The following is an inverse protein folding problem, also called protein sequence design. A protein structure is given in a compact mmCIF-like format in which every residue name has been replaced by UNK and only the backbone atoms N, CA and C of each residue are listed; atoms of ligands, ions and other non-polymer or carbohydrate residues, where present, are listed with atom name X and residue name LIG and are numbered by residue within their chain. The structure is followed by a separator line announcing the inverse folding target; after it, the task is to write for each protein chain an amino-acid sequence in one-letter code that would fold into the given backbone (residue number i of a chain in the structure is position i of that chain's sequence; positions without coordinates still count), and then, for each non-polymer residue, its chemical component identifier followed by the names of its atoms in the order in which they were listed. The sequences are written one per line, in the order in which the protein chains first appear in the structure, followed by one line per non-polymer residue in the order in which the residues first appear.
data_IF_679057701284
#
_entry.id   IF_679057701284
#
_cell.length_a   1.000
_cell.length_b   1.000
_cell.length_c   1.000
_cell.angle_alpha   90.00
_cell.angle_beta   90.00
_cell.angle_gamma   90.00
#
_symmetry.space_group_name_H-M   'P 1'
#
loop_
_entity.id
_entity.type
_entity.pdbx_description
1 polymer ?
#
# COMPACT_ATOMS: atom_id res chain seq x y z
N UNK A 1 -14.69 3.01 -6.73
CA UNK A 1 -13.45 1.79 -5.17
C UNK A 1 -14.56 1.30 -4.11
N UNK A 2 -14.89 0.21 -4.07
CA UNK A 2 -15.60 -0.10 -2.90
C UNK A 2 -14.67 -0.88 -1.92
N UNK A 3 -13.98 -1.15 -1.56
CA UNK A 3 -12.95 -2.39 -0.71
C UNK A 3 -11.76 -0.97 -0.79
N UNK A 4 -11.98 -0.70 0.60
CA UNK A 4 -10.83 0.29 1.40
C UNK A 4 -9.12 -0.84 1.62
N UNK A 5 -8.34 -0.27 1.28
CA UNK A 5 -7.18 -0.86 1.41
C UNK A 5 -6.32 -0.30 3.13
N UNK A 6 -6.12 -1.21 4.02
CA UNK A 6 -5.72 -0.87 5.24
C UNK A 6 -4.12 -1.16 5.49
N UNK A 7 -3.02 -0.48 6.23
CA UNK A 7 -1.86 -0.72 6.41
C UNK A 7 -1.39 -0.37 7.82
N UNK A 8 -1.90 -1.24 8.44
CA UNK A 8 -1.66 -1.65 9.78
C UNK A 8 -2.65 -1.05 10.38
N UNK A 9 -4.19 -0.78 9.65
CA UNK A 9 -5.08 -0.22 10.34
C UNK A 9 -4.91 1.49 9.82
N UNK A 10 -4.25 2.15 9.00
CA UNK A 10 -5.01 3.28 8.15
C UNK A 10 -4.92 2.89 7.01
N UNK A 11 -6.14 3.57 6.63
CA UNK A 11 -6.40 3.57 5.17
C UNK A 11 -5.21 4.03 4.41
N UNK A 12 -4.53 3.53 2.98
CA UNK A 12 -4.51 4.15 1.99
C UNK A 12 -5.55 4.56 1.02
N UNK A 13 -4.55 5.03 0.41
CA UNK A 13 -5.38 6.53 -0.84
C UNK A 13 -4.88 6.24 -2.32
N UNK A 14 -5.38 7.01 -3.11
CA UNK A 14 -5.04 7.39 -4.42
C UNK A 14 -5.94 8.09 -4.88
N UNK A 15 -5.72 9.40 -4.86
CA UNK A 15 -6.85 10.45 -5.21
C UNK A 15 -6.98 10.31 -6.37
N UNK A 16 -6.50 10.04 -7.84
CA UNK A 16 -5.97 10.03 -9.06
C UNK A 16 -6.91 8.90 -9.92
N UNK A 17 -6.27 7.45 -9.11
CA UNK A 17 -7.08 6.40 -9.74
C UNK A 17 -8.05 5.63 -8.64
N UNK A 18 -8.28 5.96 -7.16
CA UNK A 18 -8.73 5.79 -6.47
C UNK A 18 -8.76 3.79 -6.24
N UNK A 19 -7.62 3.53 -6.91
CA UNK A 19 -7.15 2.09 -6.53
C UNK A 19 -5.65 1.94 -5.77
N UNK A 20 -5.46 1.11 -5.18
CA UNK A 20 -4.36 0.51 -4.26
C UNK A 20 -3.77 -0.19 -5.39
N UNK A 21 -2.47 -0.10 -5.74
CA UNK A 21 -1.63 -1.71 -6.09
C UNK A 21 -1.27 -1.98 -4.95
N UNK A 22 -1.87 -3.23 -4.61
CA UNK A 22 -1.44 -4.18 -3.82
C UNK A 22 0.27 -5.31 -3.81
N UNK A 23 0.62 -4.43 -5.12
CA UNK A 23 2.04 -5.24 -5.38
C UNK A 23 3.33 -4.66 -5.14
N UNK A 24 2.57 -3.33 -4.26
CA UNK A 24 3.86 -2.67 -4.13
C UNK A 24 4.31 -2.67 -2.75
N UNK A 25 3.24 -3.54 -2.20
CA UNK A 25 3.92 -3.75 -0.34
C UNK A 25 4.50 -5.61 -0.63
N UNK A 26 5.61 -5.30 0.03
CA UNK A 26 6.23 -6.83 0.23
C UNK A 26 5.68 -8.26 1.08
N UNK A 27 5.93 -8.70 0.40
CA UNK A 27 5.03 -9.91 1.35
C UNK A 27 6.53 -10.48 2.67
N UNK A 28 7.12 -10.31 2.46
CA UNK A 28 8.57 -10.54 3.98
C UNK A 28 8.50 -9.80 4.27
N UNK A 29 7.47 -8.55 4.78
CA UNK A 29 7.46 -8.01 5.92
C UNK A 29 6.40 -8.37 6.13
N UNK A 30 5.06 -8.94 5.90
CA UNK A 30 3.66 -9.23 6.16
C UNK A 30 3.39 -10.57 6.94
N UNK A 31 3.14 -10.10 8.42
CA UNK A 31 2.27 -10.98 9.41
C UNK A 31 0.89 -11.27 8.32
N UNK A 32 -0.06 -10.79 8.20
CA UNK A 32 -1.27 -11.29 8.00
C UNK A 32 -1.90 -10.39 7.03
N UNK A 33 -2.70 -10.90 5.75
CA UNK A 33 -3.62 -10.33 5.07
C UNK A 33 -4.95 -10.75 5.06
N UNK A 34 -5.39 -9.94 5.70
CA UNK A 34 -7.30 -10.10 5.71
C UNK A 34 -8.19 -9.54 4.97
N UNK A 35 -8.88 -9.91 4.62
CA UNK A 35 -10.28 -9.09 3.60
C UNK A 35 -11.14 -9.47 4.24
N UNK A 36 -12.42 -8.57 5.00
CA UNK A 36 -13.69 -8.09 5.46
C UNK A 36 -14.40 -7.84 4.13
N UNK A 37 -15.41 -8.67 3.87
CA UNK A 37 -16.84 -8.33 2.85
C UNK A 37 -18.06 -7.67 4.14
N UNK A 38 -18.09 -6.68 3.65
CA UNK A 38 -18.91 -5.91 4.60
C UNK A 38 -18.39 -5.55 5.77
N UNK A 39 -19.24 -4.94 6.56
CA UNK A 39 -19.11 -4.42 7.87
C UNK A 39 -18.27 -5.13 8.83
N UNK A 40 -16.91 -5.05 9.13
CA UNK A 40 -16.28 -5.56 10.09
C UNK A 40 -16.94 -5.80 12.06
N UNK A 41 -16.63 -6.83 12.49
CA UNK A 41 -17.27 -7.19 13.97
C UNK A 41 -16.37 -6.02 14.60
N UNK A 42 -15.38 -5.85 14.33
CA UNK A 42 -14.43 -4.71 15.07
C UNK A 42 -14.78 -3.51 14.82
N UNK A 43 -15.44 -3.06 15.75
CA UNK A 43 -16.02 -1.77 16.27
C UNK A 43 -15.37 -0.76 16.77
N UNK A 44 -14.00 -0.70 16.87
CA UNK A 44 -12.91 0.23 17.25
C UNK A 44 -11.35 0.02 16.06
N UNK A 45 -12.31 0.66 15.31
CA UNK A 45 -11.50 1.11 13.96
C UNK A 45 -12.00 2.81 13.29
N UNK A 46 -11.24 3.51 12.58
CA UNK A 46 -10.93 4.84 12.15
C UNK A 46 -12.26 4.40 11.05
N UNK A 47 -12.84 5.93 11.39
CA UNK A 47 -14.59 6.20 10.70
C UNK A 47 -14.32 5.93 9.31
N UNK A 48 -13.53 5.80 8.25
CA UNK A 48 -13.34 5.84 7.12
C UNK A 48 -13.61 4.05 6.97
N UNK A 49 -12.79 3.11 8.04
CA UNK A 49 -13.30 2.05 7.38
C UNK A 49 -14.83 1.59 6.99
N UNK A 50 -15.99 2.09 8.38
CA UNK A 50 -16.87 2.25 8.31
C UNK A 50 -17.96 2.53 7.16
N UNK A 51 -16.70 3.62 6.22
CA UNK A 51 -17.53 4.02 4.59
C UNK A 51 -16.92 3.23 3.73
N UNK A 52 -16.62 2.02 3.53
CA UNK A 52 -15.90 1.20 2.93
C UNK A 52 -17.05 -0.38 3.11
N UNK A 53 -17.56 -0.77 1.74
CA UNK A 53 -18.07 -1.51 1.41
C UNK A 53 -17.19 -3.01 1.53
N UNK A 54 -15.75 -3.05 2.13
CA UNK A 54 -14.65 -4.05 2.14
C UNK A 54 -13.62 -3.64 2.65
N UNK A 55 -13.03 -4.31 3.19
CA UNK A 55 -11.46 -3.78 3.85
C UNK A 55 -10.53 -4.87 3.92
N UNK A 56 -9.88 -4.49 2.93
CA UNK A 56 -8.51 -5.32 2.66
C UNK A 56 -7.37 -4.77 4.09
N UNK A 57 -7.08 -5.42 4.90
CA UNK A 57 -6.16 -4.96 5.88
C UNK A 57 -5.00 -5.98 5.51
N UNK A 58 -3.68 -5.18 5.48
CA UNK A 58 -2.23 -5.49 5.75
C UNK A 58 -1.56 -5.19 7.19
N UNK A 59 -1.25 -6.43 7.78
CA UNK A 59 -0.73 -6.06 8.99
C UNK A 59 0.73 -6.37 8.67
N UNK A 60 1.81 -5.85 9.09
CA UNK A 60 2.97 -5.97 9.07
C UNK A 60 3.45 -6.69 10.37
N UNK A 61 4.68 -7.42 10.02
CA UNK A 61 5.21 -7.79 11.54
C UNK A 61 5.48 -6.63 12.62
N UNK A 62 5.53 -7.43 13.77
CA UNK A 62 6.18 -6.56 14.73
C UNK A 62 7.18 -7.24 15.24
N UNK A 63 8.36 -6.15 15.56
CA UNK A 63 9.46 -6.66 16.31
C UNK A 63 9.70 -7.90 17.73
N UNK A 64 10.00 -9.24 17.28
CA UNK A 64 9.75 -10.03 18.59
C UNK A 64 11.29 -10.40 18.63
N UNK A 65 11.50 -10.44 20.41
CA UNK A 65 13.12 -10.45 20.65
C UNK A 65 13.05 -11.80 21.68
N UNK A 66 13.61 -12.96 21.54
CA UNK A 66 13.83 -13.61 22.74
C UNK A 66 14.53 -13.25 23.54
N UNK A 67 14.27 -14.00 24.96
CA UNK A 67 15.47 -13.21 26.24
C UNK A 67 16.87 -13.80 25.85
N UNK A 68 17.45 -12.37 25.70
CA UNK A 68 19.11 -11.85 25.77
C UNK A 68 19.51 -12.19 23.99
N UNK A 69 18.03 -11.80 23.15
CA UNK A 69 18.98 -11.49 21.98
C UNK A 69 18.04 -10.11 21.49
N UNK A 70 18.70 -9.14 21.26
CA UNK A 70 18.47 -8.18 20.47
C UNK A 70 18.39 -7.39 19.58
N UNK A 71 18.45 -8.28 18.48
CA UNK A 71 19.13 -7.98 17.22
C UNK A 71 18.99 -9.27 16.39
N UNK A 72 17.75 -8.95 15.69
CA UNK A 72 17.37 -9.91 14.33
C UNK A 72 17.56 -9.72 13.23
N UNK A 73 18.21 -10.40 12.09
CA UNK A 73 18.94 -10.18 10.87
C UNK A 73 18.18 -10.84 9.98
N UNK A 74 17.44 -10.82 9.10
CA UNK A 74 16.72 -12.07 8.17
C UNK A 74 17.22 -11.34 6.63
N UNK A 75 17.67 -12.44 5.38
CA UNK A 75 17.85 -12.03 4.32
C UNK A 75 17.30 -12.94 3.41
N UNK A 76 17.01 -12.83 2.20
CA UNK A 76 16.35 -13.40 1.36
C UNK A 76 16.41 -13.14 -0.15
N UNK A 77 16.99 -14.25 -0.85
CA UNK A 77 17.38 -14.01 -2.27
C UNK A 77 16.37 -15.09 -3.11
N UNK A 78 15.78 -14.10 -3.80
CA UNK A 78 14.50 -14.93 -4.46
C UNK A 78 15.03 -14.99 -6.58
N UNK A 79 15.19 -15.79 -6.81
CA UNK A 79 14.78 -15.76 -8.36
C UNK A 79 14.16 -16.63 -8.78
N UNK A 80 14.31 -15.91 -10.57
CA UNK A 80 13.61 -17.10 -11.03
C UNK A 80 13.16 -16.93 -12.62
N UNK A 81 12.35 -17.41 -13.33
CA UNK A 81 12.69 -16.86 -14.78
C UNK A 81 12.47 -15.10 -14.98
N UNK A 82 13.03 -15.24 -16.81
CA UNK A 82 13.03 -13.83 -17.16
C UNK A 82 13.79 -13.21 -16.51
N UNK A 83 14.60 -13.38 -16.10
CA UNK A 83 16.07 -12.50 -15.24
C UNK A 83 15.54 -11.91 -13.99
N UNK A 84 14.56 -12.53 -13.09
CA UNK A 84 14.31 -12.36 -12.03
C UNK A 84 14.86 -12.32 -10.68
N UNK A 85 15.10 -11.15 -10.06
CA UNK A 85 16.05 -10.99 -9.34
C UNK A 85 15.91 -9.87 -8.51
N UNK A 86 15.54 -10.51 -7.23
CA UNK A 86 14.84 -10.06 -5.85
C UNK A 86 15.40 -10.12 -4.18
N UNK A 87 16.52 -9.40 -3.83
CA UNK A 87 16.78 -9.52 -2.60
C UNK A 87 16.37 -8.47 -1.72
N UNK A 88 16.16 -9.02 -0.53
CA UNK A 88 15.44 -8.48 0.51
C UNK A 88 16.08 -8.91 1.82
N UNK A 89 16.33 -8.06 2.81
CA UNK A 89 16.92 -7.52 4.01
C UNK A 89 15.91 -7.00 5.15
N UNK A 90 16.09 -7.79 6.28
CA UNK A 90 15.11 -7.09 7.35
C UNK A 90 15.94 -7.09 8.63
N UNK A 91 16.45 -6.10 8.63
CA UNK A 91 16.69 -5.67 10.92
C UNK A 91 15.83 -5.08 11.13
N UNK A 92 16.22 -5.87 12.52
CA UNK A 92 15.24 -5.41 14.07
C UNK A 92 15.89 -5.36 15.35
N UNK A 93 15.95 -4.09 15.84
CA UNK A 93 16.90 -4.28 17.30
C UNK A 93 16.07 -3.23 18.00
N UNK A 94 16.35 -4.02 19.07
CA UNK A 94 15.87 -4.06 20.80
C UNK A 94 16.58 -2.74 20.94
N UNK A 95 16.44 -1.50 21.44
CA UNK A 95 17.21 -0.55 22.27
C UNK A 95 17.00 -1.38 23.93
N UNK A 96 15.74 -1.41 24.31
CA UNK A 96 15.13 -1.49 25.71
C UNK A 96 13.93 -2.37 26.06
N UNK A 97 13.31 -2.32 26.66
CA UNK A 97 12.05 -3.41 26.88
C UNK A 97 10.96 -2.66 26.57
N UNK A 98 11.01 -0.72 26.20
CA UNK A 98 10.04 -0.36 25.81
C UNK A 98 10.20 0.44 24.40
N UNK A 99 11.37 -0.12 23.89
CA UNK A 99 12.03 0.62 22.44
C UNK A 99 12.34 -0.56 21.66
N UNK A 100 11.90 -0.63 20.72
CA UNK A 100 12.30 -1.09 19.34
C UNK A 100 12.41 -0.64 17.78
N UNK A 101 12.86 -1.17 16.86
CA UNK A 101 13.07 -0.50 15.86
C UNK A 101 12.96 -1.97 14.83
N UNK A 102 12.28 -1.63 13.46
CA UNK A 102 12.77 -1.98 12.61
C UNK A 102 13.05 -1.44 11.00
N UNK A 103 13.88 -2.06 10.41
CA UNK A 103 14.38 -1.58 9.10
C UNK A 103 14.13 -2.72 7.95
N UNK A 104 13.48 -2.59 6.93
CA UNK A 104 13.52 -3.51 5.57
C UNK A 104 13.49 -2.92 4.32
N UNK A 105 14.52 -3.82 3.30
CA UNK A 105 14.85 -3.29 1.95
C UNK A 105 14.56 -4.12 1.15
N UNK A 106 13.95 -3.83 -0.20
CA UNK A 106 13.88 -4.97 -1.10
C UNK A 106 13.75 -4.41 -2.24
N UNK A 107 15.00 -4.95 -3.27
CA UNK A 107 14.60 -4.63 -4.32
C UNK A 107 14.66 -5.84 -5.62
N UNK A 108 14.13 -5.43 -6.43
CA UNK A 108 13.49 -6.35 -7.60
C UNK A 108 14.20 -5.71 -8.84
N UNK A 109 14.20 -6.64 -10.05
CA UNK A 109 14.22 -6.29 -11.13
C UNK A 109 13.92 -7.68 -12.07
N UNK A 110 13.36 -7.69 -13.34
CA UNK A 110 13.17 -8.21 -14.53
C UNK A 110 13.20 -8.02 -15.32
N UNK A 111 13.20 -8.55 -16.29
CA UNK A 111 12.93 -8.39 -17.91
C UNK A 111 11.73 -8.36 -18.32
N UNK A 112 10.87 -9.98 -17.73
CA UNK A 112 9.50 -9.85 -18.49
C UNK A 112 9.85 -10.62 -19.86
N UNK A 113 10.72 -10.65 -20.23
CA UNK A 113 10.68 -11.64 -21.88
C UNK A 113 10.05 -12.68 -21.87
N UNK A 114 8.92 -13.24 -21.62
CA UNK A 114 8.47 -14.23 -21.33
C UNK A 114 8.02 -14.78 -23.23
N UNK A 115 8.06 -15.77 -23.67
CA UNK A 115 7.40 -16.32 -24.76
C UNK A 115 5.56 -16.53 -24.97
N UNK A 116 5.70 -16.39 -25.82
CA UNK A 116 4.22 -16.57 -26.56
C UNK A 116 3.73 -17.08 -27.26
N UNK A 117 2.66 -17.43 -27.77
CA UNK A 117 1.94 -17.76 -29.24
C UNK A 117 1.17 -16.50 -29.78
N UNK A 118 1.43 -16.26 -30.90
CA UNK A 118 0.41 -14.87 -31.94
C UNK A 118 0.07 -16.24 -32.63
N UNK A 119 -1.39 -16.44 -32.05
CA UNK A 119 -2.31 -16.53 -33.41
C UNK A 119 -2.96 -15.49 -34.46
N UNK A 120 -2.39 -15.33 -35.93
CA UNK A 120 -3.28 -14.43 -36.71
C UNK A 120 -3.52 -15.40 -38.32
N UNK A 121 -3.97 -14.94 -39.02
CA UNK A 121 -4.98 -15.54 -39.84
C UNK A 121 -6.34 -15.23 -39.90
N UNK A 122 -7.23 -16.04 -40.67
CA UNK A 122 -8.81 -16.44 -40.50
C UNK A 122 -8.92 -17.72 -40.51
N UNK A 123 -10.58 -17.97 -40.69
CA UNK A 123 -10.72 -19.45 -39.70
C UNK A 123 -10.21 -20.40 -40.78
N UNK A 124 -9.76 -20.13 -41.76
CA UNK A 124 -9.20 -21.47 -42.84
C UNK A 124 -7.68 -21.35 -43.05
N UNK A 125 -7.03 -20.39 -42.52
CA UNK A 125 -5.39 -20.41 -41.72
C UNK A 125 -5.41 -20.00 -40.68
N UNK A 126 -5.27 -20.86 -39.85
CA UNK A 126 -4.62 -20.48 -38.54
C UNK A 126 -2.80 -20.59 -38.44
N UNK A 127 -2.77 -19.47 -38.61
CA UNK A 127 -1.31 -18.75 -38.89
C UNK A 127 -0.68 -18.61 -37.63
N UNK A 128 0.37 -19.34 -37.10
CA UNK A 128 0.91 -18.36 -35.43
C UNK A 128 2.65 -18.82 -35.59
N UNK A 129 2.93 -17.86 -34.83
CA UNK A 129 3.82 -17.23 -35.08
C UNK A 129 4.81 -17.16 -32.94
N UNK A 130 5.82 -17.85 -33.04
CA UNK A 130 6.37 -18.11 -31.45
C UNK A 130 7.25 -16.89 -31.34
N UNK A 131 6.49 -15.72 -29.88
CA UNK A 131 7.29 -14.29 -30.10
C UNK A 131 7.58 -14.18 -28.55
N UNK A 132 8.96 -13.03 -28.25
CA UNK A 132 8.99 -12.98 -27.34
C UNK A 132 8.42 -11.45 -27.02
N UNK A 133 7.60 -11.21 -25.33
CA UNK A 133 7.52 -10.33 -25.10
C UNK A 133 8.23 -8.87 -24.79
N UNK A 134 8.08 -8.11 -25.30
CA UNK A 134 8.40 -6.86 -25.45
C UNK A 134 7.97 -5.33 -24.22
N UNK A 135 8.80 -4.68 -23.85
CA UNK A 135 8.10 -3.77 -23.07
C UNK A 135 7.81 -4.08 -21.77
N UNK A 136 8.55 -5.30 -21.21
CA UNK A 136 7.41 -5.71 -19.91
C UNK A 136 8.98 -6.01 -18.62
N UNK A 137 9.55 -5.37 -18.81
CA UNK A 137 10.74 -5.21 -17.85
C UNK A 137 9.95 -4.24 -16.53
N UNK A 138 10.37 -4.46 -15.70
CA UNK A 138 10.21 -3.91 -14.18
C UNK A 138 11.30 -4.14 -13.08
N UNK A 139 11.54 -2.64 -12.48
CA UNK A 139 12.42 -2.47 -11.55
C UNK A 139 11.38 -1.71 -10.41
N UNK A 140 11.61 -2.16 -9.22
CA UNK A 140 11.13 -1.70 -8.10
C UNK A 140 12.35 -1.67 -6.93
N UNK A 141 12.28 -0.91 -5.97
CA UNK A 141 12.89 -0.77 -4.91
C UNK A 141 11.64 -0.47 -3.71
N UNK A 142 11.70 -0.61 -2.54
CA UNK A 142 11.10 -0.39 -1.61
C UNK A 142 11.68 -0.60 -0.15
N UNK A 143 11.38 0.24 0.79
CA UNK A 143 12.29 0.38 1.75
C UNK A 143 11.49 1.24 3.04
N UNK A 144 10.94 0.07 4.21
CA UNK A 144 10.44 0.27 5.23
C UNK A 144 10.89 0.59 6.71
N UNK A 145 10.94 1.43 7.57
CA UNK A 145 11.46 2.00 8.79
C UNK A 145 10.35 2.04 10.12
N UNK A 146 10.04 1.11 10.76
CA UNK A 146 9.35 1.24 12.24
C UNK A 146 10.00 1.52 13.67
N UNK A 147 9.36 2.31 13.86
CA UNK A 147 9.90 2.80 15.61
C UNK A 147 8.20 1.90 16.70
N UNK A 148 9.08 1.76 17.73
CA UNK A 148 8.01 0.69 18.34
C UNK A 148 8.06 1.28 19.55
N UNK A 149 7.24 1.84 20.74
CA UNK A 149 7.36 1.72 21.71
C UNK A 149 6.08 1.35 22.43
N UNK A 150 6.06 0.50 23.52
CA UNK A 150 5.85 -0.17 24.47
C UNK A 150 6.18 -0.01 25.82
N UNK A 151 5.18 1.04 26.21
CA UNK A 151 5.21 1.86 27.39
C UNK A 151 4.78 0.73 28.44
N UNK A 152 3.89 0.20 28.44
CA UNK A 152 2.75 -1.45 29.17
C UNK A 152 2.72 -2.10 28.06
N UNK A 153 1.64 -2.78 28.93
CA UNK A 153 0.75 -3.77 28.07
C UNK A 153 -0.66 -3.22 27.88
N UNK A 154 -1.00 -1.95 28.50
CA UNK A 154 -2.17 -0.85 27.78
C UNK A 154 -1.56 0.38 27.08
N UNK A 155 -0.52 0.65 26.77
CA UNK A 155 -0.13 1.86 25.56
C UNK A 155 0.99 1.84 25.37
N UNK A 156 0.51 2.07 23.65
CA UNK A 156 1.59 1.37 22.44
C UNK A 156 1.59 2.60 21.59
N UNK A 157 3.08 3.02 21.34
CA UNK A 157 3.15 3.95 20.15
C UNK A 157 3.88 3.33 19.05
N UNK A 158 3.16 3.44 18.26
CA UNK A 158 4.28 3.25 16.33
C UNK A 158 4.40 3.91 15.48
N UNK A 159 6.06 4.20 15.03
CA UNK A 159 5.93 5.23 13.74
C UNK A 159 6.27 4.48 12.94
N UNK A 160 6.02 4.81 11.77
CA UNK A 160 6.26 3.67 10.48
C UNK A 160 6.50 5.33 8.90
N UNK A 161 7.73 4.96 8.61
CA UNK A 161 7.98 5.30 7.39
C UNK A 161 8.16 4.19 6.19
N UNK A 162 7.46 4.43 4.71
CA UNK A 162 7.51 3.78 3.63
C UNK A 162 7.77 4.15 2.79
N UNK A 163 8.67 3.81 1.63
CA UNK A 163 9.00 4.11 0.29
C UNK A 163 9.21 3.09 -0.48
N UNK A 164 8.22 3.05 -1.55
CA UNK A 164 8.61 2.71 -2.86
C UNK A 164 8.75 3.52 -4.13
N UNK A 165 9.23 2.70 -5.37
CA UNK A 165 9.51 3.07 -6.47
C UNK A 165 9.51 2.09 -7.63
N UNK A 166 9.00 2.37 -8.49
CA UNK A 166 8.54 0.89 -9.45
C UNK A 166 9.12 2.20 -10.86
N UNK A 167 9.98 1.46 -11.46
CA UNK A 167 10.20 2.12 -12.91
C UNK A 167 9.61 0.30 -14.43
N UNK A 168 8.59 0.68 -15.18
CA UNK A 168 7.97 -0.35 -15.76
C UNK A 168 7.84 -0.30 -17.26
N UNK A 169 8.28 -1.10 -18.05
CA UNK A 169 7.85 -0.92 -19.27
C UNK A 169 5.63 -1.65 -19.30
N UNK A 170 5.03 -0.86 -20.13
CA UNK A 170 3.91 -1.12 -20.38
C UNK A 170 3.81 -1.38 -22.02
N UNK A 171 3.87 -2.94 -21.82
CA UNK A 171 3.54 -3.79 -23.47
C UNK A 171 1.86 -3.76 -23.90
N UNK A 172 1.46 -3.53 -24.95
CA UNK A 172 0.83 -2.88 -25.58
C UNK A 172 -0.39 -4.66 -26.08
N UNK A 173 -1.02 -4.28 -26.80
CA UNK A 173 -1.91 -5.94 -26.96
C UNK A 173 -1.02 -7.03 -27.38
N UNK A 174 -1.04 -7.84 -27.60
CA UNK A 174 -0.57 -8.86 -28.61
C UNK A 174 -1.42 -8.92 -29.72
N UNK A 175 -1.09 -8.59 -30.94
CA UNK A 175 -1.78 -8.15 -32.21
C UNK A 175 -0.49 -8.45 -33.38
N UNK A 176 -1.06 -8.78 -34.37
CA UNK A 176 0.00 -8.51 -35.46
C UNK A 176 0.98 -7.91 -36.03
N UNK A 177 0.09 -6.19 -35.67
CA UNK A 177 0.86 -5.38 -35.97
C UNK A 177 1.25 -3.60 -35.04
N UNK A 178 1.28 -4.69 -33.74
CA UNK A 178 1.69 -3.39 -32.69
C UNK A 178 2.25 -4.30 -30.98
N UNK A 179 3.61 -4.98 -32.37
CA UNK A 179 4.76 -5.65 -31.48
C UNK A 179 5.61 -4.68 -30.72
N UNK A 180 5.62 -3.07 -31.29
CA UNK A 180 6.58 -2.36 -30.67
C UNK A 180 5.79 -1.34 -29.82
N UNK A 181 5.70 -1.89 -28.55
CA UNK A 181 5.40 -0.72 -27.05
C UNK A 181 6.75 0.06 -26.56
N UNK A 182 6.86 0.86 -26.52
CA UNK A 182 7.64 2.10 -25.98
C UNK A 182 7.09 2.65 -24.44
N UNK A 183 5.97 2.51 -23.89
CA UNK A 183 5.22 3.21 -23.04
C UNK A 183 5.67 2.61 -21.65
N UNK A 184 6.76 3.66 -20.71
CA UNK A 184 6.82 3.42 -19.92
C UNK A 184 5.91 4.13 -18.76
N UNK A 185 5.99 3.59 -17.43
CA UNK A 185 5.33 4.19 -16.44
C UNK A 185 6.24 4.15 -15.12
N UNK A 186 6.50 5.40 -13.91
CA UNK A 186 7.37 5.62 -13.07
C UNK A 186 6.27 5.82 -11.71
N UNK A 187 6.52 5.12 -11.28
CA UNK A 187 5.63 5.07 -9.69
C UNK A 187 6.73 5.85 -8.66
N UNK A 188 6.04 6.73 -7.56
CA UNK A 188 7.14 6.58 -6.55
C UNK A 188 5.62 6.89 -5.13
N UNK A 189 6.06 6.20 -4.27
CA UNK A 189 4.84 6.77 -3.16
C UNK A 189 5.83 6.80 -1.69
N UNK A 190 5.70 7.77 -0.93
CA UNK A 190 6.47 7.80 0.58
C UNK A 190 4.83 8.13 1.24
N UNK A 191 5.01 7.20 2.49
CA UNK A 191 4.29 7.47 3.39
C UNK A 191 4.96 7.75 4.75
N UNK A 192 4.37 8.18 6.09
CA UNK A 192 4.76 8.69 7.22
C UNK A 192 3.69 8.52 7.79
N UNK A 193 3.83 7.33 9.11
CA UNK A 193 2.29 6.79 9.65
C UNK A 193 2.51 6.87 11.17
N UNK A 194 1.96 7.07 11.92
CA UNK A 194 2.01 7.41 13.45
C UNK A 194 0.49 6.69 14.14
N UNK A 195 1.00 6.02 15.08
CA UNK A 195 -0.10 5.53 16.08
C UNK A 195 -0.39 5.27 17.25
N UNK A 196 -1.01 6.02 18.28
CA UNK A 196 -1.03 5.97 19.49
C UNK A 196 -1.85 5.26 20.13
N UNK A 197 -2.76 4.03 20.88
CA UNK A 197 -3.25 3.49 21.52
C UNK A 197 -3.03 3.28 23.19
N UNK A 198 -4.16 3.69 24.28
CA UNK A 198 -4.09 3.30 25.29
C UNK A 198 -5.37 3.42 25.87
N UNK A 199 -5.16 2.04 26.77
CA UNK A 199 -6.23 1.51 27.61
C UNK A 199 -6.12 2.01 29.05
N UNK A 200 -6.75 3.25 28.84
CA UNK A 200 -6.82 4.17 30.30
C UNK A 200 -7.55 3.12 31.58
N UNK A 201 -8.16 2.71 31.10
CA UNK A 201 -9.46 1.52 32.45
C UNK A 201 -9.90 0.43 31.58
N UNK A 202 -10.44 -0.80 32.10
CA UNK A 202 -10.29 -1.61 31.83
C UNK A 202 -12.44 -1.24 30.35
N UNK A 203 -12.86 -0.22 31.15
CA UNK A 203 -13.85 0.23 30.05
C UNK A 203 -13.43 1.01 28.76
N UNK A 204 -12.43 2.41 29.05
CA UNK A 204 -12.43 2.83 28.40
C UNK A 204 -10.62 3.08 27.77
N UNK A 205 -10.68 2.88 26.05
CA UNK A 205 -9.61 2.61 24.87
C UNK A 205 -9.88 3.85 23.91
N UNK A 206 -8.51 4.47 24.00
CA UNK A 206 -8.42 5.46 23.32
C UNK A 206 -7.19 4.90 22.11
N UNK A 207 -7.32 5.26 20.79
CA UNK A 207 -6.21 5.34 19.81
C UNK A 207 -6.39 6.47 18.96
N UNK A 208 -5.56 7.31 18.41
CA UNK A 208 -5.49 7.90 17.41
C UNK A 208 -4.33 7.42 16.29
N UNK A 209 -4.39 8.38 15.02
CA UNK A 209 -3.55 8.01 14.00
C UNK A 209 -3.23 8.83 13.11
N UNK A 210 -1.92 9.38 12.65
CA UNK A 210 -2.02 10.47 11.77
C UNK A 210 -1.07 9.85 10.76
N UNK A 211 -1.57 10.48 9.34
CA UNK A 211 -0.50 10.25 8.52
C UNK A 211 -0.28 11.39 7.52
N UNK A 212 0.93 11.43 6.79
CA UNK A 212 1.06 12.06 5.47
C UNK A 212 1.26 11.13 4.42
N UNK A 213 0.87 11.10 3.35
CA UNK A 213 1.35 10.51 2.24
C UNK A 213 1.76 11.24 1.18
N UNK A 214 2.44 11.22 0.24
CA UNK A 214 2.96 11.67 -0.94
C UNK A 214 3.29 10.51 -1.90
N UNK A 215 2.65 10.80 -3.28
CA UNK A 215 3.02 9.87 -4.75
C UNK A 215 3.10 10.96 -5.76
N UNK A 216 3.91 10.52 -6.69
CA UNK A 216 4.24 10.57 -7.76
C UNK A 216 3.94 9.48 -9.17
N UNK A 217 3.58 9.90 -9.85
CA UNK A 217 3.34 9.38 -11.05
C UNK A 217 3.78 9.38 -12.46
N UNK A 218 4.77 9.21 -13.33
CA UNK A 218 5.12 9.61 -14.39
C UNK A 218 4.84 8.29 -15.38
N UNK A 219 3.64 8.94 -16.70
CA UNK A 219 3.31 8.27 -18.18
C UNK A 219 4.19 9.13 -18.98
N UNK A 220 4.95 7.95 -20.26
CA UNK A 220 5.42 8.25 -20.77
C UNK A 220 5.15 7.32 -22.50
N UNK A 221 4.06 7.66 -23.57
CA UNK A 221 4.14 7.30 -24.47
C UNK A 221 4.68 7.79 -25.81
N UNK A 222 6.31 7.60 -25.93
CA UNK A 222 7.17 8.35 -26.94
C UNK A 222 5.98 7.52 -28.20
N UNK A 223 5.40 8.57 -29.33
CA UNK A 223 4.75 7.95 -30.60
C UNK A 223 5.96 7.87 -31.33
N UNK A 224 6.14 6.43 -31.85
CA UNK A 224 7.60 6.03 -32.49
C UNK A 224 6.94 6.79 -34.33
N UNK A 225 5.68 7.16 -34.49
CA UNK A 225 5.55 7.26 -35.67
C UNK A 225 5.48 8.90 -35.80
N UNK A 226 5.49 9.69 -34.73
CA UNK A 226 5.28 11.17 -35.43
C UNK A 226 5.68 11.56 -33.73
N UNK A 227 7.09 11.82 -33.87
CA UNK A 227 7.59 12.74 -32.90
C UNK A 227 7.07 13.80 -31.94
N UNK A 228 6.09 14.74 -33.40
CA UNK A 228 5.10 15.66 -32.42
C UNK A 228 4.11 15.06 -31.34
N UNK A 229 3.88 13.94 -31.28
CA UNK A 229 2.84 13.13 -30.74
C UNK A 229 3.26 12.64 -28.85
N UNK A 230 4.39 12.55 -28.94
CA UNK A 230 4.74 12.46 -27.60
C UNK A 230 3.47 12.46 -26.60
N UNK A 231 3.00 11.89 -25.95
CA UNK A 231 2.22 11.87 -24.39
C UNK A 231 3.40 11.49 -23.22
N UNK A 232 3.20 12.75 -22.43
CA UNK A 232 3.93 12.27 -21.31
C UNK A 232 3.34 13.05 -19.94
N UNK A 233 2.80 12.49 -19.09
CA UNK A 233 2.09 13.29 -18.15
C UNK A 233 2.72 12.67 -16.39
N UNK A 234 2.83 13.88 -16.13
CA UNK A 234 3.23 13.33 -14.64
C UNK A 234 2.20 14.29 -13.59
N UNK A 235 2.46 12.80 -12.57
CA UNK A 235 0.94 13.67 -11.46
C UNK A 235 1.84 13.60 -9.95
N UNK A 236 1.20 14.21 -9.20
CA UNK A 236 1.70 15.03 -8.07
C UNK A 236 0.58 14.95 -6.98
N UNK A 237 0.68 14.01 -5.48
CA UNK A 237 -0.76 13.66 -5.23
C UNK A 237 -0.37 13.53 -3.49
N UNK A 238 -0.40 14.30 -2.49
CA UNK A 238 -0.86 14.66 -1.11
C UNK A 238 -1.37 14.34 -0.49
N UNK A 239 -1.48 13.62 1.04
CA UNK A 239 -2.40 13.13 1.92
C UNK A 239 -2.19 13.62 3.22
N UNK A 240 -2.92 14.28 3.79
CA UNK A 240 -2.65 14.57 5.44
C UNK A 240 -4.20 13.56 5.62
N UNK A 241 -3.99 13.58 6.80
CA UNK A 241 -4.89 12.00 7.75
C UNK A 241 -4.46 12.09 9.15
N UNK A 242 -5.98 12.52 9.49
CA UNK A 242 -5.64 12.10 11.18
C UNK A 242 -7.30 11.39 11.65
N UNK A 243 -6.87 10.51 12.37
CA UNK A 243 -8.14 9.77 13.16
C UNK A 243 -8.19 9.91 14.76
N UNK A 244 -9.30 9.42 15.15
CA UNK A 244 -9.29 9.81 16.82
C UNK A 244 -10.57 8.47 17.28
N UNK A 245 -10.50 7.43 17.53
CA UNK A 245 -11.28 6.49 18.44
C UNK A 245 -11.34 6.25 19.35
N UNK A 246 -12.65 6.14 20.26
CA UNK A 246 -13.08 5.96 21.28
C UNK A 246 -13.11 4.66 21.76
N UNK A 247 -13.40 3.64 22.27
CA UNK A 247 -14.32 2.38 22.52
C UNK A 247 -14.83 2.33 24.08
N UNK A 248 -15.86 2.96 24.59
CA UNK A 248 -16.66 2.34 25.64
C UNK A 248 -17.10 1.29 26.13
N UNK A 249 -16.51 0.20 26.93
CA UNK A 249 -17.19 -0.71 27.49
C UNK A 249 -18.15 -0.57 28.48
N UNK A 250 -19.38 -0.94 28.35
CA UNK A 250 -20.51 -0.08 29.29
C UNK A 250 -20.62 -1.73 30.05
N UNK A 251 -20.56 -2.60 29.75
CA UNK A 251 -20.75 -4.40 29.86
C UNK A 251 -20.05 -4.97 29.45
N UNK A 252 -19.78 -6.48 30.60
CA UNK A 252 -18.45 -7.15 29.65
C UNK A 252 -19.29 -7.80 27.93
N UNK A 253 -21.01 -7.34 27.74
CA UNK A 253 -20.86 -7.69 26.71
C UNK A 253 -21.68 -6.68 25.54
N UNK A 254 -21.67 -5.41 26.42
CA UNK A 254 -21.95 -4.28 25.49
C UNK A 254 -21.13 -3.52 25.60
N UNK A 255 -20.51 -2.57 24.12
CA UNK A 255 -19.25 -2.01 23.71
C UNK A 255 -20.03 -1.14 22.73
N UNK A 256 -19.74 0.33 23.02
CA UNK A 256 -19.72 1.38 21.93
C UNK A 256 -18.55 1.71 21.75
N UNK A 257 -18.49 2.39 20.37
CA UNK A 257 -17.36 3.05 19.74
C UNK A 257 -17.67 4.35 19.14
N UNK A 258 -17.10 5.50 19.12
CA UNK A 258 -17.28 6.80 18.25
C UNK A 258 -15.76 6.59 18.02
N UNK A 259 -15.46 6.76 16.46
CA UNK A 259 -15.00 7.30 15.96
C UNK A 259 -15.17 8.22 14.74
N UNK A 260 -13.61 9.29 14.61
CA UNK A 260 -13.78 10.57 13.42
C UNK A 260 -12.77 10.44 12.80
N UNK A 261 -12.41 10.84 11.30
CA UNK A 261 -11.59 10.90 10.60
C UNK A 261 -12.01 12.21 9.92
N UNK A 262 -10.25 12.85 9.74
CA UNK A 262 -10.14 14.06 8.53
C UNK A 262 -9.49 14.11 7.72
N UNK A 263 -9.37 14.30 6.86
CA UNK A 263 -8.13 14.71 5.29
C UNK A 263 -8.06 15.52 5.10
N UNK A 264 -6.90 16.18 4.16
CA UNK A 264 -6.58 17.02 2.88
C UNK A 264 -6.01 15.99 2.09
N UNK A 265 -6.88 15.91 0.84
CA UNK A 265 -5.90 15.87 -0.28
C UNK A 265 -5.62 16.44 -1.44
N UNK A 266 -4.82 16.68 -1.99
CA UNK A 266 -4.27 17.63 -3.15
C UNK A 266 -3.33 17.30 -4.51
N UNK A 267 -3.82 17.50 -5.45
CA UNK A 267 -3.16 16.69 -6.65
C UNK A 267 -2.48 17.54 -7.55
N UNK A 268 -1.48 17.32 -8.20
CA UNK A 268 -1.34 18.93 -9.02
C UNK A 268 -0.89 17.44 -10.54
N UNK A 269 -0.92 17.95 -11.45
CA UNK A 269 -0.56 17.11 -13.01
C UNK A 269 0.06 18.62 -13.78
N UNK A 270 1.12 17.70 -14.51
CA UNK A 270 1.26 18.93 -15.60
C UNK A 270 0.68 18.87 -16.75
N UNK A 271 -0.82 19.11 -17.02
CA UNK A 271 -1.39 19.23 -17.74
C UNK A 271 -1.45 20.82 -17.94
N UNK A 272 -1.91 21.03 -19.36
CA UNK A 272 -2.39 22.02 -19.78
C UNK A 272 -4.06 22.52 -19.29
N UNK A 273 -3.91 23.81 -18.37
CA UNK A 273 -5.27 23.94 -18.09
C UNK A 273 -5.41 23.47 -16.83
N UNK A 274 -4.64 22.53 -15.99
CA UNK A 274 -5.25 21.56 -14.74
C UNK A 274 -5.20 22.58 -13.58
N UNK A 275 -6.45 21.94 -12.92
CA UNK A 275 -7.27 23.22 -11.58
C UNK A 275 -6.68 22.19 -10.96
N UNK A 276 -5.71 22.83 -9.86
CA UNK A 276 -5.40 22.20 -8.39
C UNK A 276 -6.04 21.28 -7.01
N UNK A 277 -6.70 20.40 -7.44
CA UNK A 277 -7.75 20.46 -7.01
C UNK A 277 -7.69 19.95 -5.25
N UNK A 278 -8.59 20.52 -4.43
CA UNK A 278 -8.15 19.76 -3.17
C UNK A 278 -9.46 19.45 -2.70
N UNK A 279 -9.28 18.80 -2.14
CA UNK A 279 -10.47 17.75 -0.91
C UNK A 279 -10.29 18.03 -0.06
N UNK A 280 -11.02 18.25 1.19
CA UNK A 280 -11.26 18.08 2.50
C UNK A 280 -12.72 16.96 2.36
N UNK A 281 -12.11 15.86 3.72
CA UNK A 281 -12.92 14.96 4.37
C UNK A 281 -13.38 14.67 5.39
N UNK A 282 -14.58 14.73 6.21
CA UNK A 282 -14.63 14.98 7.42
C UNK A 282 -15.34 13.68 7.85
N UNK A 283 -15.78 12.87 8.53
CA UNK A 283 -16.22 10.92 8.58
C UNK A 283 -16.47 11.32 9.83
N UNK A 284 -17.56 11.00 10.48
CA UNK A 284 -17.62 10.07 11.60
C UNK A 284 -18.36 9.31 12.17
N UNK A 285 -18.56 8.12 12.87
CA UNK A 285 -19.28 6.89 12.64
C UNK A 285 -19.33 6.34 14.35
N UNK A 286 -20.54 6.29 14.25
CA UNK A 286 -20.93 5.58 16.29
C UNK A 286 -21.35 4.04 15.54
N UNK A 287 -20.89 3.29 16.80
CA UNK A 287 -21.21 1.76 16.12
C UNK A 287 -21.14 1.65 18.15
N UNK A 288 -22.39 0.38 18.07
CA UNK A 288 -22.49 -0.79 19.15
C UNK A 288 -22.11 -2.33 18.76
N UNK A 289 -22.01 -2.66 20.05
CA UNK A 289 -21.81 -4.23 19.53
C UNK A 289 -22.06 -5.23 21.44
N UNK A 290 -23.12 -5.77 20.83
CA UNK A 290 -23.45 -6.56 21.81
C UNK A 290 -22.79 -8.31 21.29
N UNK A 291 -22.89 -8.91 22.39
CA UNK A 291 -22.37 -10.30 22.19
C UNK A 291 -23.12 -10.61 23.35
N UNK A 292 -24.01 -11.92 22.99
CA UNK A 292 -24.69 -12.35 23.59
C UNK A 292 -23.76 -14.12 23.86
N UNK A 293 -23.88 -14.53 25.06
CA UNK A 293 -22.94 -15.23 25.98
C UNK A 293 -23.89 -16.61 25.62
#
# INVERSE_FOLDING_TARGET
QHTAVGYDGITLTDCQTGQIDIGRFSLDNVDRLSLNNGQSDNIFQPARFFASAGILNIQTLTPLFTKGKKTNIAGAFKTGSWGLINPSLLLEQQFNKTWSMSANGEWMSSDGHYPYTLHYGNAAEDLSSREKRKNTDVQTFRAEAGLYGNFSDKEQWRLKAYYFQSSRGLPKATTFYNDHSTQHLWDKNTFIQSQYKKEFSRQWVFQTSAKWNWSYQRYLDPDTKNSLKKTENSYYQQEYYLSASVLYRLLSNLSFSLSTDGSINTMNADLANFVHPTRYAWLTAFAGKYVND
#
